data_IF_359073107696
#
_entry.id   IF_359073107696
#
_cell.length_a   1.000
_cell.length_b   1.000
_cell.length_c   1.000
_cell.angle_alpha   90.00
_cell.angle_beta   90.00
_cell.angle_gamma   90.00
#
_symmetry.space_group_name_H-M   'P 1'
#
loop_
_entity.id
_entity.type
_entity.pdbx_description
1 polymer ?
#
# COMPACT_ATOMS: atom_id res chain seq x y z
N UNK A 1 8.44 8.10 11.60
CA UNK A 1 9.20 8.47 10.24
C UNK A 1 8.46 10.22 10.18
N UNK A 2 8.68 11.31 9.89
CA UNK A 2 8.12 12.56 9.89
C UNK A 2 7.44 12.74 8.34
N UNK A 3 5.71 12.45 8.69
CA UNK A 3 4.99 12.38 7.20
C UNK A 3 4.69 13.85 6.37
N UNK A 4 5.16 14.99 7.35
CA UNK A 4 5.05 16.14 6.96
C UNK A 4 6.77 16.50 6.59
N UNK A 5 7.83 15.90 6.50
CA UNK A 5 8.70 16.06 6.33
C UNK A 5 8.83 16.35 4.81
N UNK A 6 9.72 17.66 4.30
CA UNK A 6 9.77 17.73 3.04
C UNK A 6 10.89 17.46 2.21
N UNK A 7 10.96 16.87 1.28
CA UNK A 7 12.01 16.33 0.55
C UNK A 7 11.90 17.05 -1.16
N UNK A 8 12.32 17.44 -1.80
CA UNK A 8 12.14 17.29 -3.18
C UNK A 8 10.63 18.59 -3.71
N UNK A 9 10.56 19.56 -2.40
CA UNK A 9 9.22 20.04 -2.54
C UNK A 9 8.12 19.83 -1.95
N UNK A 10 7.61 18.16 -2.15
CA UNK A 10 6.26 17.64 -1.53
C UNK A 10 6.74 17.18 -0.45
N UNK A 11 5.74 17.22 0.81
CA UNK A 11 5.62 16.01 1.94
C UNK A 11 5.66 14.77 1.21
N UNK A 12 6.54 14.22 2.12
CA UNK A 12 6.13 12.45 2.29
C UNK A 12 4.63 11.97 2.39
N UNK A 13 3.53 12.28 3.26
CA UNK A 13 2.34 12.41 2.98
C UNK A 13 1.62 12.74 1.56
N UNK A 14 2.24 14.65 0.79
CA UNK A 14 1.63 14.67 -0.55
C UNK A 14 1.88 13.77 -1.45
N UNK A 15 3.31 13.23 -1.55
CA UNK A 15 3.63 11.93 -2.41
C UNK A 15 3.00 10.79 -2.43
N UNK A 16 2.68 10.40 -1.51
CA UNK A 16 1.62 9.08 -0.96
C UNK A 16 -0.08 9.62 -1.35
N UNK A 17 -0.50 10.48 -1.00
CA UNK A 17 -2.18 10.91 -0.97
C UNK A 17 -2.08 11.49 -3.03
N UNK A 18 -0.84 11.82 -3.66
CA UNK A 18 -1.27 11.97 -4.94
C UNK A 18 -1.50 10.91 -6.32
N UNK A 19 -1.60 9.72 -5.26
CA UNK A 19 -1.67 8.49 -5.79
C UNK A 19 -3.28 8.44 -5.41
N UNK A 20 -4.00 8.83 -4.73
CA UNK A 20 -5.33 8.68 -3.94
C UNK A 20 -6.33 8.29 -4.83
N UNK A 21 -6.15 9.05 -6.16
CA UNK A 21 -7.37 8.89 -7.28
C UNK A 21 -7.23 7.97 -7.71
N UNK A 22 -6.10 7.95 -8.19
CA UNK A 22 -5.11 6.24 -8.92
C UNK A 22 -5.88 4.74 -8.35
N UNK A 23 -5.78 5.11 -7.14
CA UNK A 23 -5.71 3.63 -5.97
C UNK A 23 -7.43 3.39 -5.48
N UNK A 24 -7.97 4.60 -5.84
CA UNK A 24 -9.78 5.24 -5.45
C UNK A 24 -10.90 3.88 -6.13
N UNK A 25 -10.33 3.57 -7.57
CA UNK A 25 -10.93 2.69 -8.66
C UNK A 25 -10.70 1.42 -8.45
N UNK A 26 -11.28 0.35 -8.91
CA UNK A 26 -10.74 -1.21 -8.83
C UNK A 26 -10.88 -1.27 -9.94
N UNK A 27 -10.53 -0.75 -11.55
CA UNK A 27 -11.21 -1.05 -12.92
C UNK A 27 -9.88 -0.52 -13.28
N UNK A 28 -8.67 -0.14 -12.95
CA UNK A 28 -7.66 0.55 -12.98
C UNK A 28 -7.00 -0.62 -13.80
N UNK A 29 -6.16 -0.61 -14.41
CA UNK A 29 -4.89 -1.35 -15.18
C UNK A 29 -3.84 -1.23 -14.40
N UNK A 30 -3.76 -2.25 -12.85
CA UNK A 30 -3.05 -2.08 -11.73
C UNK A 30 -1.72 -3.19 -12.50
N UNK A 31 -2.17 -3.59 -13.36
CA UNK A 31 -1.58 -5.55 -14.08
C UNK A 31 -1.87 -5.41 -15.59
N UNK A 32 -0.98 -6.03 -16.05
CA UNK A 32 -1.57 -6.62 -17.47
C UNK A 32 -0.39 -8.37 -17.42
N UNK A 33 -1.10 -9.04 -18.13
CA UNK A 33 -0.85 -10.40 -17.95
C UNK A 33 0.31 -10.35 -19.22
N UNK A 34 0.98 -10.60 -19.84
CA UNK A 34 2.10 -10.89 -21.09
C UNK A 34 1.70 -11.89 -21.88
N UNK A 35 2.28 -12.12 -23.15
CA UNK A 35 1.88 -13.21 -23.97
C UNK A 35 3.11 -13.93 -23.39
N UNK A 36 3.47 -14.26 -22.47
CA UNK A 36 4.24 -15.79 -22.11
C UNK A 36 3.98 -15.77 -20.40
N UNK A 37 2.78 -15.78 -19.72
CA UNK A 37 2.28 -15.53 -18.39
C UNK A 37 2.89 -14.91 -17.55
N UNK A 38 3.91 -13.78 -17.81
CA UNK A 38 4.46 -12.69 -16.92
C UNK A 38 3.50 -11.47 -16.68
N UNK A 39 3.93 -11.57 -15.08
CA UNK A 39 2.87 -10.51 -14.45
C UNK A 39 4.04 -9.42 -14.96
N UNK A 40 2.97 -8.29 -14.88
CA UNK A 40 3.63 -6.82 -14.81
C UNK A 40 2.96 -5.66 -14.62
N UNK A 41 3.54 -5.37 -13.65
CA UNK A 41 2.77 -4.77 -13.03
C UNK A 41 2.60 -2.95 -13.50
N UNK A 42 1.16 -2.05 -13.65
CA UNK A 42 1.71 -0.85 -14.51
C UNK A 42 2.57 0.33 -13.78
N UNK A 43 2.74 0.81 -15.01
CA UNK A 43 3.89 2.01 -14.00
C UNK A 43 3.39 2.99 -13.02
N UNK A 44 2.24 3.16 -12.93
CA UNK A 44 2.15 4.26 -11.80
C UNK A 44 1.90 3.58 -10.64
N UNK A 45 1.90 2.06 -10.43
CA UNK A 45 1.98 1.19 -9.72
C UNK A 45 3.29 1.07 -9.00
N UNK A 46 4.42 0.87 -10.23
CA UNK A 46 5.65 1.02 -9.64
C UNK A 46 6.23 2.16 -9.26
N UNK A 47 5.86 3.45 -9.91
CA UNK A 47 6.21 4.61 -9.64
C UNK A 47 5.49 4.72 -7.78
N UNK A 48 4.23 4.53 -7.81
CA UNK A 48 3.87 4.48 -5.83
C UNK A 48 5.05 3.32 -5.41
N UNK A 49 5.12 2.01 -5.90
CA UNK A 49 5.97 1.52 -4.87
C UNK A 49 7.51 1.90 -4.65
N UNK A 50 7.99 2.72 -5.28
CA UNK A 50 9.18 3.96 -5.31
C UNK A 50 8.99 4.73 -4.51
N UNK A 51 7.57 5.43 -4.36
CA UNK A 51 7.46 6.73 -2.95
C UNK A 51 7.73 5.85 -2.25
N UNK A 52 6.54 5.15 -1.92
CA UNK A 52 6.76 3.92 -0.51
C UNK A 52 8.09 3.71 0.26
N UNK A 53 9.03 3.28 -0.80
CA UNK A 53 10.04 3.43 -0.39
C UNK A 53 11.21 4.54 -0.33
N UNK A 54 10.99 5.11 -1.33
CA UNK A 54 11.40 6.59 -0.77
C UNK A 54 11.37 7.29 0.20
N UNK A 55 10.27 7.08 0.74
CA UNK A 55 9.83 7.93 1.47
C UNK A 55 10.10 7.49 2.80
N UNK A 56 10.38 6.78 3.12
CA UNK A 56 10.30 5.35 3.96
C UNK A 56 8.79 5.15 4.66
N UNK A 57 8.07 5.18 3.98
CA UNK A 57 6.53 4.97 4.71
C UNK A 57 6.96 3.18 5.13
N UNK A 58 7.78 2.51 4.10
CA UNK A 58 7.91 0.37 4.38
C UNK A 58 8.79 1.06 5.59
N UNK A 59 8.37 0.48 6.33
CA UNK A 59 9.42 -0.50 7.60
C UNK A 59 10.25 -1.67 7.47
N UNK A 60 11.70 -1.09 7.33
CA UNK A 60 12.74 -2.18 7.50
C UNK A 60 12.40 -2.96 8.89
N UNK A 61 12.44 -4.07 9.04
CA UNK A 61 12.88 -5.37 9.40
C UNK A 61 11.52 -5.33 10.73
N UNK A 62 10.88 -5.03 9.32
CA UNK A 62 8.93 -5.72 10.34
C UNK A 62 9.07 -7.25 9.95
N UNK A 63 8.80 -7.87 11.19
CA UNK A 63 8.11 -9.33 11.03
C UNK A 63 6.68 -9.38 10.23
N UNK A 64 6.84 -9.22 9.06
CA UNK A 64 5.83 -9.02 8.93
C UNK A 64 4.86 -9.97 9.00
N UNK A 65 5.27 -11.03 8.67
CA UNK A 65 4.34 -12.73 8.90
C UNK A 65 3.74 -12.77 11.03
N UNK A 66 4.65 -12.52 11.68
CA UNK A 66 4.19 -12.87 12.54
C UNK A 66 3.17 -11.51 13.09
N UNK A 67 3.36 -10.58 12.72
CA UNK A 67 2.75 -9.13 12.99
C UNK A 67 1.60 -9.54 11.86
N UNK A 68 1.18 -10.43 10.95
CA UNK A 68 -0.23 -9.89 10.40
C UNK A 68 -1.18 -11.41 11.18
N UNK A 69 0.05 -12.88 11.40
CA UNK A 69 -0.99 -13.23 12.87
C UNK A 69 -1.26 -12.98 13.56
N UNK A 70 -0.42 -12.06 14.72
CA UNK A 70 -1.08 -11.60 15.86
C UNK A 70 -2.66 -10.85 15.47
N UNK A 71 -2.50 -9.84 13.78
CA UNK A 71 -3.89 -9.04 13.85
C UNK A 71 -4.69 -9.84 13.58
N UNK A 72 -4.81 -11.12 13.11
CA UNK A 72 -5.75 -11.89 12.73
C UNK A 72 -6.11 -11.87 11.19
N UNK A 73 -5.01 -10.80 10.25
CA UNK A 73 -4.85 -10.62 9.21
C UNK A 73 -4.39 -11.44 8.07
N UNK A 74 -4.84 -12.72 7.99
CA UNK A 74 -4.13 -13.50 7.02
C UNK A 74 -5.57 -14.16 5.73
N UNK A 75 -6.80 -13.19 6.39
CA UNK A 75 -7.55 -13.17 5.12
C UNK A 75 -7.87 -11.83 4.55
N UNK A 76 -7.19 -11.61 3.74
CA UNK A 76 -7.46 -10.34 3.01
C UNK A 76 -8.84 -9.89 2.75
N UNK A 77 -9.80 -10.28 2.96
CA UNK A 77 -11.29 -10.17 2.64
C UNK A 77 -11.34 -9.57 3.78
N UNK A 78 -11.09 -9.42 5.12
CA UNK A 78 -11.48 -8.53 6.36
C UNK A 78 -10.47 -7.32 6.71
N UNK A 79 -9.52 -7.23 5.61
CA UNK A 79 -8.69 -5.70 6.03
C UNK A 79 -9.60 -4.58 6.28
N UNK A 80 -10.67 -4.73 5.32
CA UNK A 80 -11.47 -2.99 5.33
C UNK A 80 -12.04 -3.15 6.78
N UNK A 81 -12.17 -3.44 7.54
CA UNK A 81 -12.86 -3.39 9.09
C UNK A 81 -11.17 -2.80 10.00
N UNK A 82 -10.17 -3.22 9.46
CA UNK A 82 -8.91 -3.49 10.28
C UNK A 82 -8.62 -1.41 9.65
N UNK A 83 -8.05 -1.91 8.24
CA UNK A 83 -8.14 -0.19 7.98
C UNK A 83 -8.77 1.03 8.10
N UNK A 84 -10.11 0.97 8.16
CA UNK A 84 -11.47 2.05 9.06
C UNK A 84 -10.83 2.87 10.50
N UNK A 85 -9.76 1.71 11.33
CA UNK A 85 -9.52 1.29 12.68
C UNK A 85 -8.28 1.66 13.02
N UNK A 86 -7.30 1.50 12.22
CA UNK A 86 -5.76 1.35 11.69
C UNK A 86 -5.19 2.89 12.05
N UNK A 87 -4.39 3.36 12.66
CA UNK A 87 -3.12 4.47 13.06
C UNK A 87 -2.54 4.47 11.68
N UNK A 88 -1.90 5.47 11.69
CA UNK A 88 -1.19 5.89 10.64
C UNK A 88 0.24 4.42 11.03
N UNK A 89 0.84 4.16 11.64
CA UNK A 89 1.62 3.28 11.82
C UNK A 89 1.02 1.66 11.48
N UNK A 90 -0.67 1.48 11.88
CA UNK A 90 -0.45 0.43 11.59
C UNK A 90 -1.50 0.15 9.94
N UNK A 91 -1.11 1.34 9.35
CA UNK A 91 -1.42 1.22 7.86
C UNK A 91 -0.01 1.12 7.16
N UNK A 92 1.45 1.73 7.97
CA UNK A 92 2.59 1.28 7.80
C UNK A 92 2.93 0.14 7.37
N UNK A 93 2.30 -0.60 8.83
CA UNK A 93 2.78 -2.15 8.63
C UNK A 93 1.84 -2.55 7.95
N UNK A 94 0.98 -2.66 7.60
CA UNK A 94 0.32 -3.36 6.75
C UNK A 94 0.32 -3.04 5.62
N UNK A 95 0.86 -1.67 4.43
CA UNK A 95 1.38 -1.46 3.28
C UNK A 95 2.66 -2.29 2.98
N UNK A 96 3.29 -2.44 4.37
CA UNK A 96 4.61 -3.49 4.49
C UNK A 96 4.44 -4.87 4.10
N UNK A 97 3.45 -5.31 5.01
CA UNK A 97 3.03 -6.81 4.60
C UNK A 97 2.80 -7.06 3.33
N UNK A 98 1.54 -6.16 2.77
CA UNK A 98 1.51 -6.02 1.14
C UNK A 98 2.60 -6.27 0.13
N UNK A 99 3.53 -5.28 0.54
CA UNK A 99 4.55 -5.03 -0.74
C UNK A 99 5.67 -6.51 0.02
N UNK A 100 5.44 -7.11 1.29
CA UNK A 100 6.80 -8.31 0.82
C UNK A 100 6.14 -9.16 0.95
N UNK A 101 4.78 -9.22 0.84
CA UNK A 101 4.18 -10.76 0.64
C UNK A 101 3.93 -11.21 -0.98
N UNK A 102 3.98 -10.26 -1.58
CA UNK A 102 4.38 -10.10 -2.89
C UNK A 102 5.48 -11.14 -3.68
N UNK A 103 6.65 -10.38 -2.75
CA UNK A 103 7.95 -10.92 -2.98
C UNK A 103 7.32 -12.92 -2.85
N UNK A 104 6.60 -13.23 -1.83
CA UNK A 104 6.67 -14.69 -2.20
C UNK A 104 5.39 -15.43 -2.79
N UNK A 105 4.19 -14.54 -2.89
CA UNK A 105 3.02 -14.73 -3.74
C UNK A 105 3.08 -14.32 -4.42
N UNK A 106 3.50 -14.26 -5.84
CA UNK A 106 3.02 -13.23 -6.96
C UNK A 106 1.49 -13.13 -7.13
N UNK A 107 1.25 -11.63 -7.43
CA UNK A 107 -0.54 -11.65 -7.68
C UNK A 107 -0.94 -11.16 -6.38
N UNK A 108 -0.13 -11.28 -5.16
CA UNK A 108 -0.50 -10.89 -4.36
C UNK A 108 -1.15 -9.37 -4.07
N UNK A 109 -0.19 -8.89 -4.55
CA UNK A 109 -0.55 -7.27 -4.32
C UNK A 109 -1.42 -6.61 -5.38
N UNK A 110 -1.88 -7.41 -6.81
CA UNK A 110 -2.73 -7.29 -7.42
C UNK A 110 -4.58 -7.49 -7.14
N UNK A 111 -4.26 -8.88 -6.62
CA UNK A 111 -5.19 -8.98 -5.43
C UNK A 111 -5.70 -7.68 -4.53
N UNK A 112 -4.85 -7.21 -3.49
CA UNK A 112 -4.79 -6.06 -2.64
C UNK A 112 -5.64 -5.02 -3.24
N UNK A 113 -4.83 -4.76 -4.60
CA UNK A 113 -5.06 -3.63 -5.10
C UNK A 113 -6.90 -3.33 -5.30
N UNK A 114 -7.03 -4.75 -6.51
CA UNK A 114 -8.15 -4.71 -6.82
C UNK A 114 -9.19 -4.89 -6.28
N UNK A 115 -9.08 -5.51 -4.80
CA UNK A 115 -9.92 -5.27 -3.89
C UNK A 115 -10.43 -3.68 -2.83
N UNK A 116 -9.57 -3.41 -3.86
CA UNK A 116 -9.86 -1.19 -3.18
C UNK A 116 -8.48 -1.28 -1.93
N UNK A 117 -8.26 -2.51 -1.44
CA UNK A 117 -7.21 -1.95 0.01
C UNK A 117 -6.07 -0.68 -0.11
N UNK A 118 -5.17 -1.00 -1.05
CA UNK A 118 -4.23 0.17 -1.33
C UNK A 118 -4.97 1.60 -1.19
N UNK A 119 -6.26 1.85 -2.13
CA UNK A 119 -7.10 2.89 -2.17
C UNK A 119 -7.49 3.42 -0.79
N UNK A 120 -7.88 2.52 -0.13
CA UNK A 120 -8.90 2.76 1.68
C UNK A 120 -7.70 3.44 2.34
N UNK A 121 -6.14 2.83 2.39
CA UNK A 121 -5.50 2.74 2.90
C UNK A 121 -4.72 4.26 2.70
N UNK A 122 -4.74 5.22 1.76
CA UNK A 122 -4.81 6.10 1.39
C UNK A 122 -6.12 7.03 1.77
N UNK A 123 -6.45 6.61 1.49
CA UNK A 123 -7.82 7.64 1.70
C UNK A 123 -8.17 7.69 3.33
N UNK A 124 -7.74 6.72 4.29
CA UNK A 124 -7.32 6.30 5.69
C UNK A 124 -6.46 7.09 6.44
N UNK A 125 -4.99 7.29 5.86
CA UNK A 125 -3.85 7.87 5.60
C UNK A 125 -4.11 9.64 5.75
N UNK A 126 -5.01 9.98 4.60
CA UNK A 126 -5.67 11.14 4.36
C UNK A 126 -6.42 11.63 5.65
N UNK A 127 -7.30 10.97 5.92
CA UNK A 127 -8.22 11.38 7.25
C UNK A 127 -7.17 11.73 8.67
N UNK A 128 -6.20 11.23 8.78
CA UNK A 128 -5.24 10.72 9.96
C UNK A 128 -4.63 11.72 10.07
N UNK A 129 -4.71 12.81 8.70
CA UNK A 129 -3.23 13.86 8.17
C UNK A 129 -3.97 14.78 7.55
N UNK A 130 -5.62 15.20 7.98
CA UNK A 130 -5.86 16.54 7.63
C UNK A 130 -5.85 17.05 9.39
N UNK A 131 -5.33 18.39 9.01
CA UNK A 131 -5.43 19.39 10.33
C UNK A 131 -7.00 19.73 10.29
#
# INVERSE_FOLDING_TARGET
MDLNKMKNGMSARDQLLSYGDYFRGTDQPFFEITFSHYFKYADPVNEFLGVLSGTGFLIAGLDWKAWIIENQLQSVDEHGCFIERAGIEELRKLMTAYVRQERFCEGFLADVMRRGWVGKVLARLQDLTVE
#
